data_IF_745165666809
#
_entry.id   IF_745165666809
#
_cell.length_a   1.000
_cell.length_b   1.000
_cell.length_c   1.000
_cell.angle_alpha   90.00
_cell.angle_beta   90.00
_cell.angle_gamma   90.00
#
_symmetry.space_group_name_H-M   'P 1'
#
loop_
_entity.id
_entity.type
_entity.pdbx_description
1 polymer ?
#
# COMPACT_ATOMS: atom_id res chain seq x y z
N UNK A 1 -8.33 7.74 -14.04
CA UNK A 1 -7.52 6.80 -12.91
C UNK A 1 -7.90 6.72 -12.04
N UNK A 2 -8.39 5.17 -12.10
CA UNK A 2 -9.02 4.64 -11.04
C UNK A 2 -8.14 3.91 -9.86
N UNK A 3 -8.25 4.21 -8.29
CA UNK A 3 -7.24 3.69 -7.23
C UNK A 3 -8.91 3.42 -6.52
N UNK A 4 -8.49 1.99 -5.59
CA UNK A 4 -8.49 1.17 -4.99
C UNK A 4 -8.04 1.04 -3.60
N UNK A 5 -8.36 1.57 -2.49
CA UNK A 5 -7.96 1.47 -1.28
C UNK A 5 -8.93 0.61 -0.57
N UNK A 6 -7.88 -0.45 0.33
CA UNK A 6 -8.63 -1.75 0.82
C UNK A 6 -7.83 -1.90 2.37
N UNK A 7 -8.59 -1.35 3.10
CA UNK A 7 -8.34 -1.05 4.54
C UNK A 7 -7.41 -2.60 4.94
N UNK A 8 -7.66 -2.65 6.44
CA UNK A 8 -6.41 -3.54 7.44
C UNK A 8 -7.14 -4.97 6.31
N UNK A 9 -6.05 -5.53 5.96
CA UNK A 9 -6.15 -7.00 5.42
C UNK A 9 -5.54 -8.10 6.81
N UNK A 10 -6.28 -8.66 7.18
CA UNK A 10 -6.28 -9.69 8.27
C UNK A 10 -5.94 -11.12 8.01
N UNK A 11 -4.56 -11.71 8.62
CA UNK A 11 -4.17 -13.16 7.98
C UNK A 11 -4.66 -13.88 6.82
N UNK A 12 -4.38 -15.08 6.63
CA UNK A 12 -4.56 -15.61 5.63
C UNK A 12 -5.97 -15.44 5.05
N UNK A 13 -6.83 -15.61 5.61
CA UNK A 13 -8.14 -15.76 5.46
C UNK A 13 -8.05 -14.10 4.42
N UNK A 14 -8.15 -13.16 4.54
CA UNK A 14 -8.03 -11.84 3.97
C UNK A 14 -7.24 -11.59 2.89
N UNK A 15 -5.92 -12.43 2.93
CA UNK A 15 -4.82 -12.60 1.79
C UNK A 15 -5.79 -13.52 1.04
N UNK A 16 -6.02 -14.45 1.51
CA UNK A 16 -6.45 -15.26 0.03
C UNK A 16 -7.91 -15.18 -0.39
N UNK A 17 -8.88 -14.02 0.33
CA UNK A 17 -9.48 -13.72 -0.10
C UNK A 17 -9.65 -12.79 -1.28
N UNK A 18 -8.33 -12.00 -0.91
CA UNK A 18 -7.94 -10.69 -1.85
C UNK A 18 -7.22 -11.65 -3.21
N UNK A 19 -6.81 -12.56 -2.96
CA UNK A 19 -5.76 -13.43 -4.00
C UNK A 19 -7.59 -14.16 -4.89
N UNK A 20 -8.54 -14.39 -4.65
CA UNK A 20 -9.83 -15.38 -5.81
C UNK A 20 -10.08 -13.83 -6.07
N UNK A 21 -10.22 -12.72 -5.74
CA UNK A 21 -10.88 -11.25 -5.91
C UNK A 21 -10.77 -10.43 -6.84
N UNK A 22 -9.61 -10.23 -6.07
CA UNK A 22 -9.31 -8.53 -6.62
C UNK A 22 -8.88 -8.57 -8.33
N UNK A 23 -8.12 -9.93 -8.94
CA UNK A 23 -7.69 -9.62 -9.62
C UNK A 23 -9.06 -9.45 -10.97
N UNK A 24 -10.43 -9.85 -10.46
CA UNK A 24 -11.64 -9.95 -11.82
C UNK A 24 -12.65 -8.58 -11.20
N UNK A 25 -12.04 -8.48 -10.04
CA UNK A 25 -12.75 -7.01 -9.89
C UNK A 25 -11.72 -6.05 -10.44
N UNK A 26 -10.56 -6.24 -9.95
CA UNK A 26 -9.64 -4.79 -10.84
C UNK A 26 -9.74 -4.81 -12.31
N UNK A 27 -10.17 -6.36 -12.99
CA UNK A 27 -10.63 -5.81 -14.51
C UNK A 27 -11.53 -5.07 -14.80
N UNK A 28 -12.95 -5.64 -14.18
CA UNK A 28 -14.20 -5.27 -14.23
C UNK A 28 -14.29 -3.85 -13.65
N UNK A 29 -13.70 -3.18 -13.16
CA UNK A 29 -13.75 -2.12 -12.73
C UNK A 29 -12.80 -1.12 -12.90
N UNK A 30 -11.72 -1.69 -14.03
CA UNK A 30 -10.99 -0.59 -14.45
C UNK A 30 -10.20 0.06 -13.55
N UNK A 31 -9.79 -0.88 -12.50
CA UNK A 31 -8.77 -0.57 -11.70
C UNK A 31 -7.47 0.03 -12.07
N UNK A 32 -6.75 0.93 -11.91
CA UNK A 32 -5.19 1.19 -12.39
C UNK A 32 -4.51 0.90 -11.30
N UNK A 33 -4.82 1.12 -10.36
CA UNK A 33 -4.06 1.65 -8.94
C UNK A 33 -4.76 0.55 -7.53
N UNK A 34 -4.04 -0.32 -7.28
CA UNK A 34 -4.48 -1.04 -5.55
C UNK A 34 -3.63 -0.60 -4.29
N UNK A 35 -4.17 -0.17 -3.67
CA UNK A 35 -3.06 0.18 -2.42
C UNK A 35 -4.03 -0.70 -1.01
N UNK A 36 -3.45 -1.52 -0.24
CA UNK A 36 -3.65 -1.84 0.54
C UNK A 36 -3.31 -2.06 2.21
N UNK A 37 -3.86 -1.71 2.76
CA UNK A 37 -3.01 -2.02 4.45
C UNK A 37 -2.47 -3.44 4.99
N UNK A 38 -1.74 -3.79 5.26
CA UNK A 38 -1.35 -5.41 5.25
C UNK A 38 -0.53 -5.53 6.74
N UNK A 39 -0.48 -4.23 7.05
CA UNK A 39 0.10 -4.66 8.91
C UNK A 39 -0.58 -5.68 9.91
N UNK A 40 -1.10 -6.43 9.39
CA UNK A 40 -1.89 -7.62 10.02
C UNK A 40 -2.10 -8.79 9.05
N UNK A 41 -1.63 -9.06 7.97
CA UNK A 41 -1.34 -9.83 7.17
C UNK A 41 -1.26 -11.35 7.59
N UNK A 42 -0.33 -11.45 8.71
CA UNK A 42 0.71 -12.30 9.06
C UNK A 42 -0.14 -12.74 10.29
N UNK A 43 -1.08 -13.92 10.49
CA UNK A 43 -1.92 -14.12 11.67
C UNK A 43 -2.23 -13.11 12.44
N UNK A 44 -2.63 -11.91 12.07
CA UNK A 44 -3.95 -10.45 12.35
C UNK A 44 -2.90 -10.19 12.83
N UNK A 45 -1.57 -9.99 13.28
CA UNK A 45 -0.72 -9.43 14.07
C UNK A 45 1.17 -8.92 13.43
N UNK A 46 1.26 -8.46 12.68
CA UNK A 46 2.08 -8.06 11.83
C UNK A 46 2.30 -8.44 10.57
N UNK A 47 3.57 -7.94 9.61
CA UNK A 47 3.26 -8.40 7.99
C UNK A 47 4.36 -9.17 8.12
N UNK A 48 4.83 -10.41 7.46
CA UNK A 48 6.07 -11.21 7.04
C UNK A 48 6.40 -10.91 5.54
N UNK A 49 7.43 -10.88 5.25
CA UNK A 49 7.91 -11.30 3.82
C UNK A 49 6.89 -12.09 2.88
N UNK A 50 6.51 -13.19 3.44
CA UNK A 50 5.24 -13.84 2.48
C UNK A 50 4.27 -13.48 2.33
N UNK A 51 3.52 -12.92 3.52
CA UNK A 51 2.38 -12.79 3.38
C UNK A 51 2.71 -11.30 2.22
N UNK A 52 3.20 -10.23 2.70
CA UNK A 52 3.69 -9.04 1.96
C UNK A 52 3.88 -9.50 0.44
N UNK A 53 4.79 -10.63 -0.26
CA UNK A 53 4.57 -10.89 -1.43
C UNK A 53 3.00 -11.75 -1.47
N UNK A 54 2.18 -12.07 -0.99
CA UNK A 54 0.59 -13.10 -1.39
C UNK A 54 0.07 -11.68 -1.61
N UNK A 55 -0.14 -10.64 -0.94
CA UNK A 55 -0.86 -9.71 -1.33
C UNK A 55 -0.23 -8.86 -3.08
N UNK A 56 0.90 -8.67 -3.15
CA UNK A 56 1.73 -8.29 -4.29
C UNK A 56 0.96 -8.85 -5.34
N UNK A 57 1.50 -10.55 -5.35
CA UNK A 57 0.81 -11.30 -6.32
C UNK A 57 -0.33 -11.65 -6.44
N UNK A 58 -1.48 -10.96 -5.66
CA UNK A 58 -2.92 -10.95 -5.45
C UNK A 58 -3.37 -9.57 -6.55
N UNK A 59 -2.26 -8.79 -6.88
CA UNK A 59 -2.39 -7.60 -7.61
C UNK A 59 -2.54 -6.24 -6.85
N UNK A 60 -2.37 -6.10 -5.65
CA UNK A 60 -1.84 -4.93 -4.72
C UNK A 60 -0.60 -4.14 -5.35
N UNK A 61 -0.99 -2.65 -5.77
CA UNK A 61 0.52 -2.51 -6.25
C UNK A 61 1.43 -1.92 -5.10
N UNK A 62 0.40 -1.17 -4.21
CA UNK A 62 1.15 -0.95 -2.93
C UNK A 62 0.93 -1.36 -1.22
N UNK A 63 1.51 -1.20 -0.78
CA UNK A 63 1.21 -2.01 0.63
C UNK A 63 1.37 -0.73 1.85
N UNK A 64 0.68 -0.49 2.55
CA UNK A 64 1.07 0.44 3.47
C UNK A 64 0.85 -0.34 4.83
N UNK A 65 1.32 0.20 6.08
CA UNK A 65 1.94 -0.36 7.33
C UNK A 65 1.28 0.30 8.30
N UNK A 66 1.12 0.43 9.51
CA UNK A 66 1.21 0.66 10.51
C UNK A 66 1.85 0.57 12.11
N UNK A 67 0.77 0.30 12.72
CA UNK A 67 1.72 0.57 13.79
C UNK A 67 2.43 -1.29 14.40
N UNK A 68 1.94 -1.67 13.54
CA UNK A 68 2.11 -3.13 13.47
C UNK A 68 3.37 -3.85 12.54
N UNK A 69 3.98 -2.42 12.08
CA UNK A 69 5.20 -2.56 11.28
C UNK A 69 6.32 -3.51 11.30
N UNK A 70 6.77 -3.37 12.62
CA UNK A 70 7.89 -3.75 12.99
C UNK A 70 7.71 -5.01 14.04
N UNK A 71 6.57 -5.84 13.81
CA UNK A 71 5.96 -6.70 14.84
C UNK A 71 6.61 -7.82 14.73
N UNK A 72 7.32 -8.12 13.16
CA UNK A 72 7.35 -9.53 12.70
C UNK A 72 9.07 -9.08 12.71
N UNK A 73 10.11 -9.68 13.35
CA UNK A 73 11.61 -9.51 12.57
C UNK A 73 12.26 -9.49 11.17
N UNK A 74 11.93 -10.64 10.66
CA UNK A 74 11.85 -11.34 9.77
C UNK A 74 11.58 -9.90 8.13
N UNK A 75 10.09 -9.19 8.92
CA UNK A 75 10.30 -8.22 7.69
C UNK A 75 11.29 -6.82 7.62
N UNK A 76 11.97 -6.87 8.74
CA UNK A 76 12.72 -5.58 8.50
C UNK A 76 13.44 -5.36 7.43
N UNK A 77 14.49 -6.39 6.98
CA UNK A 77 15.16 -6.51 5.45
C UNK A 77 14.68 -6.14 4.53
N UNK A 78 13.37 -6.78 4.69
CA UNK A 78 12.64 -6.94 3.13
C UNK A 78 11.81 -5.70 3.00
N UNK A 79 11.54 -4.96 4.24
CA UNK A 79 10.82 -3.69 3.82
C UNK A 79 11.80 -2.51 3.59
N UNK A 80 12.97 -2.85 4.10
CA UNK A 80 14.21 -2.08 3.58
C UNK A 80 14.98 -1.88 1.97
N UNK A 81 14.58 -3.30 1.34
CA UNK A 81 14.74 -3.54 0.32
C UNK A 81 13.17 -3.31 -0.81
N UNK A 82 11.98 -2.88 0.18
CA UNK A 82 10.57 -3.72 -0.63
C UNK A 82 10.23 -2.14 -1.58
N UNK A 83 10.13 -1.86 -2.65
CA UNK A 83 9.83 -0.66 -3.67
C UNK A 83 8.28 -0.78 -3.29
N UNK A 84 7.37 -1.29 -2.72
CA UNK A 84 6.61 -1.56 -2.63
C UNK A 84 5.45 -1.18 -1.32
N UNK A 85 6.29 -0.90 -0.44
CA UNK A 85 5.68 -1.29 0.83
C UNK A 85 6.25 0.11 1.79
N UNK A 86 5.39 0.66 2.34
CA UNK A 86 5.77 1.75 2.69
C UNK A 86 5.04 1.86 4.86
N UNK A 87 5.95 2.48 5.17
CA UNK A 87 5.80 2.76 6.61
C UNK A 87 5.10 4.35 7.01
N UNK A 88 4.59 4.39 8.18
CA UNK A 88 4.12 5.65 8.45
C UNK A 88 5.55 6.44 8.44
N UNK A 89 4.92 7.47 8.06
CA UNK A 89 6.01 8.72 8.22
C UNK A 89 6.85 9.45 9.55
N UNK A 90 5.63 9.20 10.90
CA UNK A 90 5.41 9.51 12.35
C UNK A 90 6.43 8.60 12.92
N UNK A 91 7.37 7.25 11.88
CA UNK A 91 8.37 6.78 12.38
C UNK A 91 9.45 6.97 12.29
N UNK A 92 10.59 7.09 13.38
CA UNK A 92 12.16 7.63 13.28
C UNK A 92 12.89 7.65 12.14
N UNK A 93 13.28 8.85 11.43
CA UNK A 93 14.11 8.74 10.52
C UNK A 93 14.90 7.50 10.04
N UNK A 94 15.41 6.72 10.93
CA UNK A 94 16.48 5.79 11.26
C UNK A 94 15.58 4.33 11.24
N UNK A 95 14.37 4.20 11.40
CA UNK A 95 13.65 3.26 11.36
C UNK A 95 13.74 2.53 9.55
N UNK A 96 14.15 1.09 9.78
CA UNK A 96 13.55 0.48 8.49
C UNK A 96 12.78 0.80 7.35
N UNK A 97 13.30 1.36 6.29
CA UNK A 97 12.25 1.74 4.96
C UNK A 97 13.22 2.62 4.40
N UNK A 98 13.59 2.69 3.73
CA UNK A 98 13.97 4.54 2.86
C UNK A 98 12.81 5.42 1.94
N UNK A 99 11.86 3.82 1.67
CA UNK A 99 10.32 4.60 1.30
C UNK A 99 9.29 5.20 2.07
N UNK A 100 9.19 6.48 1.93
CA UNK A 100 8.28 7.48 2.53
C UNK A 100 7.16 8.05 1.83
N UNK A 101 6.38 8.00 1.55
CA UNK A 101 5.26 9.63 0.60
C UNK A 101 6.11 9.33 -0.85
N UNK A 102 6.97 10.16 -0.63
CA UNK A 102 7.33 10.57 -1.78
C UNK A 102 7.93 9.59 -2.91
N UNK A 103 8.22 8.20 -3.03
CA UNK A 103 8.38 7.09 -3.71
C UNK A 103 7.25 6.55 -4.07
N UNK A 104 6.13 6.23 -3.12
CA UNK A 104 4.85 5.78 -3.96
C UNK A 104 3.62 7.36 -4.65
N UNK A 105 4.38 8.19 -4.78
CA UNK A 105 4.35 9.75 -5.02
C UNK A 105 4.98 9.37 -6.57
N UNK A 106 6.18 8.93 -6.48
CA UNK A 106 6.94 9.38 -8.06
C UNK A 106 6.51 7.83 -9.04
N UNK A 107 6.37 6.52 -8.04
CA UNK A 107 5.87 5.33 -8.47
C UNK A 107 4.30 5.69 -9.26
N UNK A 108 3.11 6.28 -8.82
CA UNK A 108 1.84 6.81 -9.07
C UNK A 108 2.29 7.78 -10.30
N UNK A 109 2.83 8.95 -10.30
CA UNK A 109 2.96 9.66 -11.51
C UNK A 109 3.53 8.61 -12.52
N UNK A 110 4.57 7.60 -12.77
CA UNK A 110 5.28 6.82 -13.68
C UNK A 110 4.04 6.42 -14.33
N UNK A 111 2.89 5.60 -13.33
CA UNK A 111 1.99 4.63 -13.80
C UNK A 111 0.88 5.52 -14.51
N UNK A 112 0.78 6.99 -14.13
CA UNK A 112 -0.33 7.52 -15.13
C UNK A 112 0.41 8.30 -16.16
N UNK A 113 1.71 7.92 -16.53
CA UNK A 113 2.65 8.34 -17.63
C UNK A 113 2.68 7.71 -18.82
N UNK A 114 2.31 6.44 -17.93
CA UNK A 114 2.08 5.11 -18.93
C UNK A 114 1.06 4.47 -19.71
N UNK A 115 0.15 5.08 -18.86
CA UNK A 115 -1.83 5.38 -19.36
C UNK A 115 -1.98 6.65 -19.91
N UNK A 116 -1.83 6.96 -20.95
CA UNK A 116 -2.60 7.92 -21.60
C UNK A 116 -3.35 9.36 -20.84
N UNK A 117 -2.66 9.93 -20.92
CA UNK A 117 -3.45 11.28 -20.77
C UNK A 117 -4.89 11.90 -19.85
N UNK A 118 -3.76 12.57 -18.80
CA UNK A 118 -4.86 13.62 -18.10
C UNK A 118 -3.63 14.21 -16.69
N UNK A 119 -2.93 15.16 -17.07
CA UNK A 119 -2.14 15.51 -16.35
C UNK A 119 -3.01 15.67 -14.59
N UNK A 120 -3.46 15.11 -13.87
CA UNK A 120 -3.37 15.29 -12.22
C UNK A 120 -2.40 14.87 -11.51
N UNK A 121 -2.65 15.87 -10.80
CA UNK A 121 -0.99 15.81 -9.43
C UNK A 121 -1.66 14.78 -8.55
N UNK A 122 -1.65 13.96 -8.23
CA UNK A 122 -1.92 13.09 -6.53
C UNK A 122 -0.70 13.36 -5.62
N UNK A 123 -1.54 13.28 -4.38
CA UNK A 123 -0.58 13.19 -3.05
C UNK A 123 -0.92 12.48 -2.01
N UNK A 124 -0.51 11.40 -1.50
CA UNK A 124 -0.26 11.00 -0.79
C UNK A 124 -0.36 11.05 0.89
N UNK A 125 -0.84 11.45 1.75
CA UNK A 125 -0.77 12.37 3.17
C UNK A 125 -0.74 10.98 4.11
N UNK A 126 -0.38 10.67 4.62
CA UNK A 126 -0.35 9.90 5.99
C UNK A 126 -0.71 11.26 7.23
N UNK A 127 -1.87 10.80 8.42
CA UNK A 127 -2.01 11.82 8.70
C UNK A 127 -1.06 11.56 10.13
N UNK A 128 -0.64 12.24 10.91
CA UNK A 128 0.64 12.35 12.40
C UNK A 128 0.09 11.24 13.31
N UNK A 129 -1.27 10.90 13.08
CA UNK A 129 -1.31 10.01 14.15
C UNK A 129 -1.87 8.37 13.19
N UNK A 130 -1.13 8.05 12.19
CA UNK A 130 -0.88 6.96 11.68
C UNK A 130 -2.37 6.17 11.38
N UNK A 131 -3.28 6.99 11.68
CA UNK A 131 -4.42 5.84 11.40
C UNK A 131 -5.12 6.22 9.82
N UNK A 132 -5.01 7.23 9.32
CA UNK A 132 -5.47 7.43 7.67
C UNK A 132 -4.20 7.91 7.21
N UNK A 133 -4.08 7.02 5.61
CA UNK A 133 -4.04 7.60 4.59
C UNK A 133 -5.08 8.90 3.68
N UNK A 134 -4.30 9.69 3.59
CA UNK A 134 -5.19 10.51 2.45
C UNK A 134 -4.51 10.80 1.55
N UNK A 135 -5.07 10.81 0.19
CA UNK A 135 -4.62 10.50 -0.91
C UNK A 135 -5.55 11.91 -1.97
N UNK A 136 -4.67 12.75 -1.89
CA UNK A 136 -5.29 13.94 -2.82
C UNK A 136 -4.84 13.96 -4.38
N UNK A 137 -6.00 14.27 -5.08
CA UNK A 137 -5.99 13.67 -6.48
C UNK A 137 -6.70 14.95 -7.19
N UNK A 138 -6.50 15.69 -8.03
CA UNK A 138 -7.04 16.80 -8.78
C UNK A 138 -7.62 17.90 -7.90
N UNK A 139 -7.32 18.00 -5.86
CA UNK A 139 -7.93 18.56 -5.37
C UNK A 139 -8.93 18.14 -4.49
N UNK A 140 -9.13 16.86 -4.80
CA UNK A 140 -10.45 15.53 -3.61
C UNK A 140 -9.31 15.09 -3.19
N UNK A 141 -9.90 15.34 -1.70
CA UNK A 141 -9.51 14.43 -0.72
C UNK A 141 -9.79 12.91 -0.79
N UNK A 142 -9.33 11.92 -0.40
CA UNK A 142 -9.52 10.39 -0.68
C UNK A 142 -9.00 10.24 0.88
N UNK A 143 -9.63 9.45 2.15
CA UNK A 143 -9.54 8.69 3.05
C UNK A 143 -9.56 6.90 3.21
N UNK A 144 -8.37 6.73 3.26
CA UNK A 144 -8.32 5.07 3.47
C UNK A 144 -8.23 4.71 4.79
#
# INVERSE_FOLDING_TARGET
MQILCIGDVVGSHGCDFLRRTLPAFKRTKGIDVVIANGENSSDGNGITPASANHLLDSGVDIITTGNHTYRRREFYDYIDESDCVIRPANFPPEAPSPYTVSFALTWLRQKSRQGNSSGGRGFLRLTPQGYWAEFIFRGTVYRC
#
